data_IF_187179042264
#
_entry.id   IF_187179042264
#
_cell.length_a   1.000
_cell.length_b   1.000
_cell.length_c   1.000
_cell.angle_alpha   90.00
_cell.angle_beta   90.00
_cell.angle_gamma   90.00
#
_symmetry.space_group_name_H-M   'P 1'
#
loop_
_entity.id
_entity.type
_entity.pdbx_description
1 polymer ?
#
# COMPACT_ATOMS: atom_id res chain seq x y z
N UNK A 1 -2.07 2.81 -35.45
CA UNK A 1 -2.30 3.70 -34.82
C UNK A 1 -1.96 3.50 -33.01
N UNK A 2 -1.26 3.50 -32.77
CA UNK A 2 -0.69 3.15 -31.25
C UNK A 2 -1.62 3.77 -30.08
N UNK A 3 -2.58 4.81 -30.05
CA UNK A 3 -3.39 5.27 -28.91
C UNK A 3 -4.49 5.84 -29.62
N UNK A 4 -5.66 4.77 -29.94
CA UNK A 4 -6.83 5.33 -30.11
C UNK A 4 -7.06 5.83 -28.49
N UNK A 5 -7.37 6.98 -28.25
CA UNK A 5 -8.24 7.89 -27.40
C UNK A 5 -9.59 7.86 -27.22
N UNK A 6 -9.83 6.54 -26.34
CA UNK A 6 -10.99 6.27 -26.24
C UNK A 6 -11.46 7.42 -24.66
N UNK A 7 -12.47 8.41 -24.57
CA UNK A 7 -12.94 9.25 -24.06
C UNK A 7 -13.56 8.82 -22.93
N UNK A 8 -13.75 7.48 -22.81
CA UNK A 8 -14.79 6.78 -21.83
C UNK A 8 -14.04 5.63 -20.82
N UNK A 9 -12.69 5.34 -21.08
CA UNK A 9 -12.00 3.90 -20.64
C UNK A 9 -12.01 4.46 -18.81
N UNK A 10 -11.07 4.15 -18.58
CA UNK A 10 -10.51 3.95 -17.03
C UNK A 10 -8.78 3.80 -16.89
N UNK A 11 -8.77 4.86 -16.43
CA UNK A 11 -7.17 4.98 -16.85
C UNK A 11 -6.46 3.15 -15.97
N UNK A 12 -7.36 2.52 -15.52
CA UNK A 12 -6.86 1.38 -15.58
C UNK A 12 -6.69 -0.10 -16.86
N UNK A 13 -8.13 0.48 -17.40
CA UNK A 13 -8.57 0.23 -18.56
C UNK A 13 -7.63 0.29 -19.71
N UNK A 14 -7.17 2.11 -19.61
CA UNK A 14 -6.26 2.42 -20.89
C UNK A 14 -4.72 2.41 -20.66
N UNK A 15 -4.29 1.56 -19.53
CA UNK A 15 -2.61 0.77 -18.89
C UNK A 15 -2.88 -0.14 -19.40
N UNK A 16 -4.12 -1.22 -19.48
CA UNK A 16 -3.76 -2.51 -19.37
C UNK A 16 -4.11 -2.53 -21.17
N UNK A 17 -4.63 -2.51 -22.08
CA UNK A 17 -4.91 -1.89 -23.49
C UNK A 17 -3.47 -1.19 -23.92
N UNK A 18 -2.85 -0.86 -23.22
CA UNK A 18 -1.43 0.09 -23.81
C UNK A 18 -0.58 -0.94 -23.43
N UNK A 19 -0.62 -1.57 -22.51
CA UNK A 19 0.82 -2.41 -21.95
C UNK A 19 0.27 -3.97 -22.87
N UNK A 20 -0.78 -3.86 -22.81
CA UNK A 20 -0.50 -5.43 -24.17
C UNK A 20 -0.07 -4.96 -25.41
N UNK A 21 -0.51 -3.77 -25.56
CA UNK A 21 0.01 -3.16 -27.23
C UNK A 21 1.93 -2.91 -27.32
N UNK A 22 2.37 -2.51 -25.69
CA UNK A 22 3.26 -2.35 -25.79
C UNK A 22 4.28 -4.30 -26.07
N UNK A 23 3.43 -4.73 -25.09
CA UNK A 23 4.21 -6.28 -25.20
C UNK A 23 3.75 -6.84 -26.62
N UNK A 24 3.05 -6.97 -27.34
CA UNK A 24 2.79 -7.26 -28.60
C UNK A 24 3.94 -6.98 -29.61
N UNK A 25 4.39 -5.17 -29.93
CA UNK A 25 5.21 -4.48 -30.07
C UNK A 25 6.60 -5.15 -29.74
N UNK A 26 7.53 -5.43 -28.35
CA UNK A 26 8.54 -5.51 -28.30
C UNK A 26 8.79 -7.08 -28.33
N UNK A 27 7.47 -7.93 -28.67
CA UNK A 27 7.71 -9.03 -29.26
C UNK A 27 7.98 -9.07 -30.66
N UNK A 28 7.35 -8.31 -31.55
CA UNK A 28 7.66 -8.22 -32.79
C UNK A 28 8.59 -7.51 -33.25
N UNK A 29 9.24 -6.58 -32.38
CA UNK A 29 10.48 -6.10 -32.62
C UNK A 29 11.98 -7.21 -32.15
N UNK A 30 11.37 -7.83 -31.08
CA UNK A 30 12.52 -8.93 -30.43
C UNK A 30 12.38 -9.77 -32.39
N UNK A 31 11.66 -10.05 -32.77
CA UNK A 31 11.50 -11.02 -33.78
C UNK A 31 11.98 -10.51 -34.91
N UNK A 32 12.09 -8.78 -34.82
CA UNK A 32 12.76 -8.30 -36.22
C UNK A 32 14.46 -8.52 -35.88
N UNK A 33 14.71 -8.05 -35.01
CA UNK A 33 16.19 -7.84 -34.11
C UNK A 33 16.71 -9.50 -34.50
N UNK A 34 15.91 -10.73 -34.30
CA UNK A 34 16.82 -11.85 -34.58
C UNK A 34 17.13 -12.18 -35.56
N UNK A 35 15.89 -11.97 -37.04
CA UNK A 35 16.14 -11.75 -38.58
C UNK A 35 17.15 -10.67 -38.83
N UNK A 36 16.95 -9.89 -38.40
CA UNK A 36 18.07 -8.98 -39.04
C UNK A 36 19.64 -9.46 -38.65
N UNK A 37 19.97 -9.78 -37.23
CA UNK A 37 21.29 -10.23 -36.93
C UNK A 37 21.11 -11.92 -37.83
N UNK A 38 20.41 -12.37 -38.32
CA UNK A 38 20.75 -13.88 -39.25
C UNK A 38 20.83 -13.50 -40.56
N UNK A 39 20.45 -12.41 -40.84
CA UNK A 39 20.19 -11.52 -42.18
C UNK A 39 22.00 -10.92 -42.63
N UNK A 40 22.58 -10.41 -41.50
CA UNK A 40 23.77 -9.70 -41.27
C UNK A 40 25.00 -10.97 -41.62
N UNK A 41 24.23 -11.65 -40.20
CA UNK A 41 26.07 -12.98 -40.64
C UNK A 41 25.62 -13.46 -42.14
N UNK A 42 24.88 -13.78 -42.32
CA UNK A 42 24.51 -14.10 -43.56
C UNK A 42 25.35 -13.91 -44.67
N UNK A 43 25.02 -12.43 -45.18
CA UNK A 43 25.59 -11.26 -45.99
C UNK A 43 26.83 -11.35 -45.45
N UNK A 44 27.25 -11.25 -44.28
CA UNK A 44 29.16 -11.42 -43.81
C UNK A 44 29.59 -12.30 -44.48
N UNK A 45 28.87 -13.51 -44.25
CA UNK A 45 29.81 -14.71 -44.71
C UNK A 45 29.41 -15.31 -46.33
N UNK A 46 28.62 -14.74 -46.44
CA UNK A 46 28.11 -15.36 -48.23
C UNK A 46 28.64 -14.68 -49.35
N UNK A 47 28.51 -13.02 -49.06
CA UNK A 47 28.70 -11.89 -50.31
C UNK A 47 30.01 -11.14 -50.09
N UNK A 48 30.13 -10.73 -48.76
CA UNK A 48 31.32 -9.47 -48.62
C UNK A 48 31.15 -8.28 -48.91
N UNK A 49 29.93 -7.70 -49.15
CA UNK A 49 29.12 -6.82 -49.38
C UNK A 49 29.30 -5.87 -48.64
N UNK A 50 30.00 -4.90 -47.88
CA UNK A 50 30.26 -3.99 -46.99
C UNK A 50 28.96 -2.96 -47.16
N UNK A 51 28.38 -2.28 -47.72
CA UNK A 51 27.33 -1.74 -48.11
C UNK A 51 26.33 -2.01 -47.35
N UNK A 52 25.67 -3.35 -48.41
CA UNK A 52 24.55 -3.45 -47.74
C UNK A 52 24.54 -4.11 -45.96
N UNK A 53 25.54 -4.53 -46.07
CA UNK A 53 25.66 -4.87 -44.20
C UNK A 53 25.77 -3.69 -43.64
N UNK A 54 26.31 -2.59 -44.10
CA UNK A 54 26.07 -1.35 -43.30
C UNK A 54 24.68 -0.90 -43.19
N UNK A 55 23.75 -1.11 -43.39
CA UNK A 55 22.48 -0.63 -43.89
C UNK A 55 21.83 -1.36 -42.70
N UNK A 56 22.01 -2.64 -42.67
CA UNK A 56 21.53 -3.77 -42.17
C UNK A 56 21.63 -3.33 -41.02
N UNK A 57 22.93 -3.06 -40.44
CA UNK A 57 23.33 -2.96 -39.09
C UNK A 57 22.85 -1.56 -38.76
N UNK A 58 22.43 -0.76 -39.37
CA UNK A 58 21.86 0.89 -39.25
C UNK A 58 20.33 0.44 -38.83
N UNK A 59 19.82 -0.07 -39.15
CA UNK A 59 18.33 -0.77 -38.94
C UNK A 59 18.52 -1.63 -38.20
N UNK A 60 19.38 -2.46 -37.43
CA UNK A 60 19.48 -3.53 -36.50
C UNK A 60 19.43 -2.55 -35.10
N UNK A 61 20.22 -1.70 -35.07
CA UNK A 61 20.49 -0.20 -34.23
C UNK A 61 19.34 0.09 -33.79
N UNK A 62 18.46 0.85 -34.50
CA UNK A 62 17.10 1.33 -34.40
C UNK A 62 15.97 0.37 -33.84
N UNK A 63 16.32 -1.10 -34.10
CA UNK A 63 15.08 -1.72 -33.69
C UNK A 63 15.84 -2.13 -32.06
N UNK A 64 17.06 -2.05 -31.93
CA UNK A 64 17.70 -2.40 -30.17
C UNK A 64 16.89 -0.99 -29.98
N UNK A 65 17.39 0.10 -30.29
CA UNK A 65 16.84 1.58 -29.83
C UNK A 65 15.35 1.39 -29.72
N UNK A 66 14.46 1.45 -30.71
CA UNK A 66 12.83 0.99 -30.54
C UNK A 66 12.73 -0.45 -29.06
N UNK A 67 12.96 -1.40 -29.03
CA UNK A 67 12.93 -2.49 -27.93
C UNK A 67 13.36 -1.84 -26.60
N UNK A 68 14.27 -0.72 -26.37
CA UNK A 68 14.37 -0.30 -25.36
C UNK A 68 13.61 0.37 -24.56
N UNK A 69 13.30 1.85 -26.11
CA UNK A 69 11.71 2.87 -25.92
C UNK A 69 10.86 1.66 -24.96
N UNK A 70 10.58 0.69 -25.82
CA UNK A 70 9.13 0.00 -25.56
C UNK A 70 9.42 -0.70 -23.92
N UNK A 71 10.70 -1.05 -23.69
CA UNK A 71 10.60 -1.91 -22.55
C UNK A 71 10.79 -0.29 -21.50
N UNK A 72 11.37 0.72 -21.74
CA UNK A 72 10.83 1.79 -20.81
C UNK A 72 9.81 2.61 -20.16
N UNK A 73 8.86 2.49 -21.53
CA UNK A 73 7.43 2.80 -21.72
C UNK A 73 6.43 2.19 -21.29
N UNK A 74 6.83 0.57 -21.11
CA UNK A 74 6.36 -0.40 -20.17
C UNK A 74 6.52 -0.27 -19.11
N UNK A 75 7.60 0.15 -18.02
CA UNK A 75 8.11 0.42 -16.46
C UNK A 75 6.97 1.79 -15.99
N UNK A 76 7.10 2.82 -16.95
CA UNK A 76 6.21 3.81 -16.77
C UNK A 76 4.54 3.67 -16.70
N UNK A 77 4.12 3.01 -17.56
CA UNK A 77 2.97 2.62 -17.77
C UNK A 77 2.36 1.68 -16.35
N UNK A 78 3.22 0.36 -15.71
CA UNK A 78 3.16 0.01 -14.47
C UNK A 78 3.34 0.79 -13.38
N UNK A 79 4.41 1.69 -13.63
CA UNK A 79 3.93 2.79 -12.36
C UNK A 79 3.07 3.48 -12.64
N UNK A 80 2.43 4.48 -13.14
CA UNK A 80 1.39 4.91 -13.33
C UNK A 80 0.26 4.17 -12.62
N UNK A 81 0.61 2.85 -12.77
CA UNK A 81 -1.03 1.45 -12.55
C UNK A 81 -0.93 1.55 -10.70
N UNK A 82 0.46 1.71 -10.29
CA UNK A 82 0.55 1.14 -9.03
C UNK A 82 0.05 2.76 -8.41
N UNK A 83 0.43 3.97 -9.10
CA UNK A 83 -0.10 5.43 -8.41
C UNK A 83 -1.43 5.31 -8.15
N UNK A 84 -2.15 5.07 -9.72
CA UNK A 84 -3.78 4.79 -9.51
C UNK A 84 -4.48 3.83 -8.48
N UNK A 85 -3.77 3.07 -7.78
CA UNK A 85 -3.52 2.04 -7.07
C UNK A 85 -3.70 2.99 -5.46
N UNK A 86 -2.42 3.30 -5.55
CA UNK A 86 -2.08 4.40 -4.49
C UNK A 86 -3.17 5.23 -4.31
N UNK A 87 -3.46 6.31 -5.31
CA UNK A 87 -4.68 7.09 -4.76
C UNK A 87 -6.12 6.93 -4.44
N UNK A 88 -6.40 5.42 -5.03
CA UNK A 88 -7.20 4.93 -4.58
C UNK A 88 -7.41 4.62 -2.84
N UNK A 89 -6.87 3.76 -2.47
CA UNK A 89 -6.27 3.61 -0.83
C UNK A 89 -6.20 4.79 -0.12
N UNK A 90 -5.44 5.96 -0.57
CA UNK A 90 -5.71 7.42 -0.10
C UNK A 90 -6.90 7.56 0.26
N UNK A 91 -7.59 8.03 -1.00
CA UNK A 91 -9.07 8.27 -0.91
C UNK A 91 -10.03 7.37 -0.28
N UNK A 92 -9.40 6.28 -0.07
CA UNK A 92 -10.63 5.58 0.73
C UNK A 92 -10.44 5.33 2.41
N UNK A 93 -9.40 5.80 2.94
CA UNK A 93 -8.96 5.79 4.36
C UNK A 93 -9.28 7.26 4.45
N UNK A 94 -9.06 8.37 3.51
CA UNK A 94 -9.65 9.29 3.81
C UNK A 94 -11.41 9.61 4.16
N UNK A 95 -12.00 8.72 3.54
CA UNK A 95 -13.30 8.59 3.77
C UNK A 95 -13.50 8.04 5.15
N UNK A 96 -12.58 6.50 5.16
CA UNK A 96 -13.17 6.36 6.54
C UNK A 96 -12.57 6.98 7.98
N UNK A 97 -11.60 8.15 7.96
CA UNK A 97 -11.51 8.88 8.78
C UNK A 97 -12.87 9.88 8.68
N UNK A 98 -13.15 10.69 7.81
CA UNK A 98 -14.23 11.42 8.15
C UNK A 98 -15.18 10.56 8.39
N UNK A 99 -15.95 9.60 8.34
CA UNK A 99 -16.95 8.54 8.94
C UNK A 99 -16.58 7.83 10.81
N UNK A 100 -15.16 8.17 11.09
CA UNK A 100 -14.71 7.95 12.39
C UNK A 100 -15.36 9.15 12.86
N UNK A 101 -14.47 10.20 12.63
CA UNK A 101 -15.03 11.40 13.20
C UNK A 101 -16.47 11.88 13.10
N UNK A 102 -17.31 11.64 12.59
CA UNK A 102 -19.05 11.97 12.22
C UNK A 102 -19.19 10.91 13.25
N UNK A 103 -18.58 9.64 13.05
CA UNK A 103 -19.74 8.58 14.50
C UNK A 103 -19.00 9.13 15.77
N UNK A 104 -17.96 10.01 16.13
CA UNK A 104 -17.54 10.26 17.51
C UNK A 104 -18.36 11.80 17.79
N UNK A 105 -18.37 12.31 16.75
CA UNK A 105 -19.16 13.75 17.17
C UNK A 105 -20.53 13.24 17.27
N UNK A 106 -20.82 12.27 16.69
CA UNK A 106 -22.44 12.16 17.29
C UNK A 106 -22.51 11.10 18.96
N UNK A 107 -21.59 10.42 19.03
CA UNK A 107 -21.75 9.36 20.04
C UNK A 107 -21.28 10.19 21.32
N UNK A 108 -19.88 11.41 21.14
CA UNK A 108 -19.94 12.05 22.44
C UNK A 108 -20.98 13.33 22.70
N UNK A 109 -21.62 13.23 22.24
CA UNK A 109 -22.79 14.00 23.16
C UNK A 109 -24.07 13.34 23.74
N UNK A 110 -24.25 12.03 23.34
CA UNK A 110 -25.03 10.96 23.88
C UNK A 110 -24.28 10.22 24.77
N UNK A 111 -23.26 10.41 24.61
CA UNK A 111 -22.16 9.86 26.25
C UNK A 111 -22.00 11.04 27.02
N UNK A 112 -21.85 11.76 26.92
CA UNK A 112 -22.12 13.54 27.77
C UNK A 112 -23.72 13.18 28.56
N UNK A 113 -24.62 13.18 27.82
CA UNK A 113 -25.78 13.19 28.15
C UNK A 113 -26.68 12.00 29.25
N UNK A 114 -25.79 10.74 28.32
CA UNK A 114 -26.07 9.55 29.58
C UNK A 114 -24.97 9.27 30.97
N UNK A 115 -24.34 10.32 30.53
CA UNK A 115 -23.23 10.55 32.35
C UNK A 115 -23.97 11.27 33.07
N UNK A 116 -24.35 12.56 32.36
CA UNK A 116 -25.07 13.72 33.00
C UNK A 116 -26.25 12.74 33.88
N UNK A 117 -27.55 12.64 33.10
CA UNK A 117 -28.53 11.21 33.54
C UNK A 117 -27.73 10.52 34.64
N UNK A 118 -27.01 9.82 34.82
CA UNK A 118 -26.40 8.58 35.82
C UNK A 118 -25.84 9.48 36.88
N UNK A 119 -25.28 10.64 36.68
CA UNK A 119 -24.91 11.63 38.05
C UNK A 119 -26.40 12.08 38.84
N UNK A 120 -27.66 12.78 38.01
CA UNK A 120 -28.53 12.91 38.57
C UNK A 120 -29.33 11.98 39.45
N UNK A 121 -29.57 10.75 38.20
CA UNK A 121 -29.71 9.59 38.93
C UNK A 121 -29.03 9.58 40.62
N UNK A 122 -28.18 9.55 40.54
CA UNK A 122 -27.23 8.99 41.60
C UNK A 122 -27.57 10.35 42.63
N UNK A 123 -27.11 11.09 42.39
CA UNK A 123 -27.81 12.43 43.44
C UNK A 123 -29.11 12.44 43.93
N UNK A 124 -29.97 12.04 43.49
CA UNK A 124 -31.67 11.59 44.10
C UNK A 124 -31.12 10.51 44.89
N UNK A 125 -30.54 9.27 44.79
CA UNK A 125 -30.85 7.97 45.42
C UNK A 125 -29.83 8.90 46.64
N UNK A 126 -28.86 9.13 46.48
CA UNK A 126 -28.05 9.76 47.79
C UNK A 126 -28.26 10.93 48.83
N UNK A 127 -29.41 11.56 48.26
CA UNK A 127 -30.38 12.43 48.89
C UNK A 127 -31.39 11.85 49.80
N UNK A 128 -32.00 10.51 49.59
CA UNK A 128 -32.83 9.77 50.37
C UNK A 128 -32.64 8.43 51.07
N UNK A 129 -30.93 8.39 51.08
CA UNK A 129 -30.67 7.18 52.18
C UNK A 129 -30.50 7.92 53.51
N UNK A 130 -31.37 7.12 54.27
CA UNK A 130 -30.61 7.38 55.96
C UNK A 130 -29.05 7.24 55.97
N UNK A 131 -28.85 8.23 57.48
CA UNK A 131 -26.91 8.42 57.18
C UNK A 131 -26.40 6.94 57.39
N UNK A 132 -26.82 6.04 58.34
CA UNK A 132 -26.44 4.79 58.42
C UNK A 132 -26.14 3.92 57.24
N UNK A 133 -27.05 3.93 56.48
CA UNK A 133 -26.83 3.53 54.47
C UNK A 133 -25.42 4.03 53.78
N UNK A 134 -25.32 5.42 54.15
CA UNK A 134 -24.93 6.20 53.47
C UNK A 134 -23.23 5.91 53.80
N UNK A 135 -22.98 5.67 54.62
CA UNK A 135 -21.38 5.88 55.59
C UNK A 135 -20.72 4.26 54.87
N UNK A 136 -21.71 2.73 54.66
CA UNK A 136 -21.15 2.01 53.98
C UNK A 136 -21.27 2.07 52.22
N UNK A 137 -21.98 2.31 51.64
CA UNK A 137 -21.85 2.24 50.13
C UNK A 137 -21.15 3.08 49.71
N UNK A 138 -20.78 4.39 49.87
CA UNK A 138 -20.70 5.76 49.63
C UNK A 138 -18.95 5.26 49.08
N UNK A 139 -18.17 4.25 50.34
CA UNK A 139 -16.57 3.82 50.07
C UNK A 139 -16.68 2.67 48.89
N UNK A 140 -17.49 2.22 49.30
CA UNK A 140 -17.79 1.01 47.84
C UNK A 140 -17.59 1.66 46.30
N UNK A 141 -18.24 2.47 45.92
CA UNK A 141 -18.98 3.12 45.02
C UNK A 141 -17.76 4.19 44.53
N UNK A 142 -16.94 4.93 45.30
CA UNK A 142 -15.41 5.78 45.10
C UNK A 142 -14.57 4.64 44.76
N UNK A 143 -14.71 3.08 45.21
CA UNK A 143 -13.46 2.68 44.96
C UNK A 143 -13.75 1.66 43.73
N UNK A 144 -14.91 1.39 43.00
CA UNK A 144 -14.92 1.07 42.27
C UNK A 144 -15.08 2.14 41.04
N UNK A 145 -15.57 3.51 41.12
CA UNK A 145 -15.38 4.45 40.31
C UNK A 145 -13.80 4.74 40.17
N UNK A 146 -12.97 4.66 41.02
CA UNK A 146 -11.35 4.99 41.23
C UNK A 146 -10.52 3.25 40.48
N UNK A 147 -11.26 2.58 40.89
CA UNK A 147 -10.90 1.27 39.54
C UNK A 147 -11.11 1.05 37.99
N UNK A 148 -12.18 2.09 37.99
CA UNK A 148 -12.67 2.09 36.64
C UNK A 148 -11.69 3.23 35.82
N UNK A 149 -11.71 3.99 36.37
CA UNK A 149 -10.71 5.12 36.00
C UNK A 149 -9.62 4.50 36.20
N UNK A 150 -8.77 3.85 36.52
CA UNK A 150 -7.23 3.39 36.68
C UNK A 150 -7.71 2.55 35.14
N UNK A 151 -8.62 1.64 35.42
CA UNK A 151 -8.92 0.60 34.31
C UNK A 151 -8.59 1.22 32.46
N UNK A 152 -9.22 2.57 32.44
CA UNK A 152 -9.48 3.30 31.52
C UNK A 152 -7.96 3.72 31.49
N UNK A 153 -7.68 4.37 32.28
CA UNK A 153 -6.08 4.65 32.20
C UNK A 153 -5.18 3.37 31.47
N UNK A 154 -5.30 2.37 31.93
CA UNK A 154 -4.37 1.32 31.91
C UNK A 154 -4.55 0.87 30.06
N UNK A 155 -5.77 0.75 30.28
CA UNK A 155 -6.24 0.66 28.64
C UNK A 155 -5.45 1.66 27.67
N UNK A 156 -5.60 3.19 28.00
CA UNK A 156 -4.76 4.10 26.74
C UNK A 156 -3.03 4.02 26.90
N UNK A 157 -2.61 3.68 28.57
CA UNK A 157 -1.53 3.23 28.07
C UNK A 157 -1.18 2.42 27.64
N UNK A 158 -2.05 1.18 27.33
CA UNK A 158 -1.31 -0.05 26.34
C UNK A 158 -1.94 0.70 25.14
N UNK A 159 -2.91 1.15 24.42
CA UNK A 159 -2.64 1.84 23.42
C UNK A 159 -1.50 2.34 22.72
N UNK A 160 -0.67 3.31 23.56
CA UNK A 160 0.25 3.91 23.34
C UNK A 160 1.75 2.79 23.27
N UNK A 161 1.63 1.83 24.16
CA UNK A 161 2.70 1.22 24.00
C UNK A 161 2.33 0.14 23.35
N UNK A 162 1.42 -0.16 22.10
CA UNK A 162 1.23 -1.09 21.18
C UNK A 162 1.70 -0.33 19.93
N UNK A 163 1.51 1.08 19.73
CA UNK A 163 2.09 1.97 18.99
C UNK A 163 3.29 2.25 19.03
N UNK A 164 4.12 2.35 20.21
CA UNK A 164 5.47 2.37 20.03
C UNK A 164 6.47 0.97 20.10
N UNK A 165 5.04 -0.09 19.61
CA UNK A 165 5.89 -1.62 19.66
C UNK A 165 5.72 -1.57 18.18
N UNK A 166 4.65 -1.48 17.58
CA UNK A 166 4.38 -1.20 15.73
C UNK A 166 5.73 -0.64 15.11
N UNK A 167 6.13 0.49 15.54
CA UNK A 167 7.49 1.44 14.76
C UNK A 167 8.55 0.57 15.01
N UNK A 168 9.16 -0.38 15.92
CA UNK A 168 10.10 -0.64 16.34
C UNK A 168 10.39 -2.62 15.33
N UNK A 169 9.53 -3.12 14.65
CA UNK A 169 9.66 -4.51 13.92
C UNK A 169 9.59 -4.29 12.81
N UNK A 170 9.96 -3.31 12.14
CA UNK A 170 10.93 -3.40 10.51
C UNK A 170 12.44 -2.97 10.91
N UNK A 171 12.78 -4.11 11.02
CA UNK A 171 14.44 -4.06 10.86
C UNK A 171 14.44 -5.92 11.33
N UNK A 172 14.58 -5.89 9.89
CA UNK A 172 15.31 -7.47 9.43
C UNK A 172 16.26 -8.06 10.04
N UNK A 173 16.82 -9.11 11.30
CA UNK A 173 18.08 -9.32 11.15
C UNK A 173 18.43 -10.42 9.95
N UNK A 174 19.40 -9.65 9.28
CA UNK A 174 20.24 -10.70 8.77
C UNK A 174 21.07 -12.36 9.06
N UNK A 175 20.47 -13.33 8.93
CA UNK A 175 21.16 -14.42 9.16
C UNK A 175 22.12 -14.57 8.21
N UNK A 176 23.35 -14.47 8.55
CA UNK A 176 24.52 -14.92 8.28
C UNK A 176 24.62 -16.52 8.77
N UNK A 177 24.51 -17.11 7.33
CA UNK A 177 24.55 -18.81 7.49
C UNK A 177 26.45 -18.76 7.01
N UNK A 178 26.64 -19.17 8.31
CA UNK A 178 28.35 -19.35 8.35
C UNK A 178 28.44 -20.84 8.32
N UNK A 179 28.74 -21.50 7.31
CA UNK A 179 28.79 -23.27 6.87
C UNK A 179 29.39 -24.26 7.50
N UNK A 180 29.95 -24.99 8.06
CA UNK A 180 30.86 -26.15 8.83
C UNK A 180 31.29 -26.90 7.32
N UNK A 181 32.46 -26.13 6.90
CA UNK A 181 33.17 -27.44 5.49
C UNK A 181 33.99 -28.21 6.91
N UNK A 182 33.52 -29.85 6.74
CA UNK A 182 34.61 -30.98 6.76
C UNK A 182 35.26 -31.50 6.36
N UNK A 183 36.45 -31.29 6.34
CA UNK A 183 37.39 -32.24 5.65
C UNK A 183 37.85 -33.35 6.04
N UNK A 184 38.14 -34.40 5.89
CA UNK A 184 38.39 -35.63 6.24
C UNK A 184 40.04 -35.41 6.35
N UNK A 185 41.20 -36.02 7.39
CA UNK A 185 42.75 -36.78 6.86
C UNK A 185 42.20 -38.16 6.64
#
# INVERSE_FOLDING_TARGET
>A
MLFKKSNNASIKERANAALASLQRNAYAMGMLRSRLESRINFTLNEKGSTESCQELTRVLELVKNGEMILHEMSEKIESARFLEEFVMIMDSAASSVSEIKDDIEQMMPAAEAALEEMHDAISKVSSGLPADLRQEIEPAILAEAVAAIAAGNASAAVIEAKEEKEEKTAAVPEQEEEEPESVPA
#
